data_IF_217458392673
#
_entry.id   IF_217458392673
#
_cell.length_a   1.000
_cell.length_b   1.000
_cell.length_c   1.000
_cell.angle_alpha   90.00
_cell.angle_beta   90.00
_cell.angle_gamma   90.00
#
_symmetry.space_group_name_H-M   'P 1'
#
loop_
_entity.id
_entity.type
_entity.pdbx_description
1 polymer ?
#
# COMPACT_ATOMS: atom_id res chain seq x y z
N UNK A 1 0.08 -15.86 -10.28
CA UNK A 1 -0.12 -14.20 -10.11
C UNK A 1 0.78 -13.30 -9.49
N UNK A 2 1.59 -14.53 -8.82
CA UNK A 2 3.30 -13.74 -7.75
C UNK A 2 3.87 -13.39 -8.74
N UNK A 3 4.19 -13.97 -9.78
CA UNK A 3 4.91 -13.31 -11.01
C UNK A 3 4.85 -11.88 -11.37
N UNK A 4 3.32 -11.40 -11.77
CA UNK A 4 2.44 -10.37 -12.65
C UNK A 4 3.28 -9.51 -11.52
N UNK A 5 3.54 -9.80 -10.15
CA UNK A 5 3.46 -8.68 -9.46
C UNK A 5 4.81 -8.22 -8.94
N UNK A 6 5.96 -8.94 -8.90
CA UNK A 6 7.29 -9.23 -8.95
C UNK A 6 7.89 -7.98 -10.06
N UNK A 7 7.02 -8.28 -11.24
CA UNK A 7 7.69 -7.07 -12.31
C UNK A 7 7.24 -6.34 -12.28
N UNK A 8 5.81 -5.89 -12.01
CA UNK A 8 5.58 -4.67 -11.66
C UNK A 8 6.27 -3.52 -10.55
N UNK A 9 6.45 -4.55 -9.64
CA UNK A 9 7.70 -3.62 -8.90
C UNK A 9 9.01 -3.25 -8.97
N UNK A 10 9.78 -4.54 -10.09
CA UNK A 10 11.23 -3.85 -10.38
C UNK A 10 10.40 -2.71 -11.58
N UNK A 11 9.64 -2.45 -12.26
CA UNK A 11 9.54 -1.31 -13.37
C UNK A 11 8.94 -0.18 -12.66
N UNK A 12 8.31 0.03 -11.14
CA UNK A 12 7.65 0.58 -10.74
C UNK A 12 8.16 2.41 -10.68
N UNK A 13 7.45 3.27 -11.22
CA UNK A 13 7.85 4.41 -11.12
C UNK A 13 7.48 5.44 -10.27
N UNK A 14 5.97 5.23 -10.35
CA UNK A 14 5.21 6.20 -9.57
C UNK A 14 3.55 5.17 -9.46
N UNK A 15 2.88 5.48 -8.42
CA UNK A 15 1.38 4.86 -8.40
C UNK A 15 0.89 4.98 -9.90
N UNK A 16 0.63 4.19 -10.18
CA UNK A 16 -0.50 4.14 -11.69
C UNK A 16 -1.92 4.71 -11.32
N UNK A 17 -2.48 4.82 -12.47
CA UNK A 17 -4.17 4.97 -11.85
C UNK A 17 -4.99 4.35 -11.89
N UNK A 18 -5.71 4.65 -10.55
CA UNK A 18 -7.27 3.74 -10.12
C UNK A 18 -8.14 3.89 -10.47
N UNK A 19 -9.34 3.19 -11.41
CA UNK A 19 -10.23 3.56 -11.58
C UNK A 19 -11.70 3.33 -10.43
N UNK A 20 -11.41 2.74 -9.24
CA UNK A 20 -11.85 3.10 -7.83
C UNK A 20 -12.07 4.67 -7.68
N UNK A 21 -11.08 4.91 -7.79
CA UNK A 21 -10.72 6.42 -7.08
C UNK A 21 -10.18 7.33 -8.26
N UNK A 22 -11.39 7.78 -9.11
CA UNK A 22 -10.91 8.38 -10.51
C UNK A 22 -10.83 10.09 -10.17
N UNK A 23 -11.52 10.52 -9.05
CA UNK A 23 -11.69 11.80 -9.06
C UNK A 23 -10.42 12.65 -8.61
N UNK A 24 -10.45 14.34 -8.66
CA UNK A 24 -8.96 14.55 -7.84
C UNK A 24 -8.88 14.15 -6.54
N UNK A 25 -9.52 13.94 -5.73
CA UNK A 25 -9.74 13.67 -4.35
C UNK A 25 -9.01 12.46 -4.09
N UNK A 26 -7.72 11.87 -4.05
CA UNK A 26 -6.90 11.13 -3.74
C UNK A 26 -6.96 10.63 -2.55
N UNK A 27 -7.84 11.31 -1.05
CA UNK A 27 -7.82 10.99 -0.14
C UNK A 27 -7.98 9.71 0.05
N UNK A 28 -8.87 8.73 -0.12
CA UNK A 28 -9.54 7.83 -0.15
C UNK A 28 -8.37 6.88 -0.65
N UNK A 29 -7.76 7.18 -1.83
CA UNK A 29 -6.57 6.17 -2.33
C UNK A 29 -4.97 5.78 -1.32
N UNK A 30 -4.94 6.56 -1.37
CA UNK A 30 -3.72 7.15 0.04
C UNK A 30 -4.37 6.25 1.04
N UNK A 31 -5.24 6.20 1.60
CA UNK A 31 -5.73 5.72 2.81
C UNK A 31 -6.47 4.26 2.56
N UNK A 32 -6.73 3.85 1.83
CA UNK A 32 -6.95 2.21 1.35
C UNK A 32 -5.43 1.50 1.11
N UNK A 33 -4.81 1.82 0.55
CA UNK A 33 -3.68 1.45 0.39
C UNK A 33 -2.38 1.40 1.41
N UNK A 34 -3.14 2.11 2.36
CA UNK A 34 -2.10 2.83 3.68
C UNK A 34 -2.44 1.39 5.15
N UNK A 35 -3.78 1.03 4.64
CA UNK A 35 -4.65 -0.07 5.48
C UNK A 35 -4.41 -1.11 4.64
N UNK A 36 -4.39 -1.57 3.38
CA UNK A 36 -4.16 -2.66 2.87
C UNK A 36 -2.99 -3.88 3.20
N UNK A 37 -1.73 -2.30 3.20
CA UNK A 37 -0.20 -2.57 3.29
C UNK A 37 -0.39 -3.31 4.93
N UNK A 38 -0.93 -2.76 6.20
CA UNK A 38 -0.52 -3.13 6.96
C UNK A 38 -1.61 -4.12 7.40
N UNK A 39 -2.57 -4.54 6.73
CA UNK A 39 -3.33 -6.07 6.95
C UNK A 39 -2.96 -6.72 6.27
N UNK A 40 -2.37 -6.83 5.12
CA UNK A 40 -1.68 -7.67 4.59
C UNK A 40 -0.32 -7.98 5.02
N UNK A 41 0.50 -7.19 5.84
CA UNK A 41 1.85 -7.67 6.49
C UNK A 41 1.15 -8.39 7.73
N UNK A 42 0.38 -7.79 7.96
CA UNK A 42 0.07 -8.39 9.51
C UNK A 42 -0.70 -9.89 9.51
N UNK A 43 -1.19 -10.36 7.72
CA UNK A 43 -2.26 -11.70 7.54
C UNK A 43 -0.50 -12.33 7.29
N UNK A 44 0.09 -11.85 6.62
CA UNK A 44 0.94 -12.90 5.81
C UNK A 44 2.40 -13.12 6.93
N UNK A 45 2.37 -12.03 7.95
CA UNK A 45 3.55 -12.34 8.93
C UNK A 45 3.02 -13.87 10.13
N UNK A 46 1.30 -13.27 10.36
CA UNK A 46 1.10 -14.40 11.57
C UNK A 46 1.05 -15.34 10.34
N UNK A 47 1.06 -16.18 8.85
CA UNK A 47 1.16 -16.93 8.58
C UNK A 47 2.69 -17.42 8.05
N UNK A 48 3.50 -16.97 8.36
CA UNK A 48 5.07 -17.12 8.75
C UNK A 48 5.25 -17.06 6.98
N UNK A 49 4.45 -16.32 6.15
CA UNK A 49 4.83 -16.34 4.69
C UNK A 49 5.82 -14.93 3.99
N UNK A 50 6.27 -15.04 3.29
CA UNK A 50 6.71 -13.90 1.98
C UNK A 50 6.09 -12.75 2.16
N UNK A 51 6.42 -11.72 2.50
CA UNK A 51 5.61 -10.47 2.58
C UNK A 51 5.41 -10.11 1.19
N UNK A 52 6.46 -10.43 0.06
CA UNK A 52 6.96 -9.92 -1.05
C UNK A 52 5.51 -9.88 -1.79
N UNK A 53 4.67 -9.64 -1.80
CA UNK A 53 2.86 -9.39 -2.27
C UNK A 53 2.43 -7.94 -1.95
N UNK A 54 2.76 -7.78 -0.35
CA UNK A 54 2.69 -6.82 0.29
C UNK A 54 3.38 -5.56 -0.11
N UNK A 55 4.83 -5.58 -1.07
CA UNK A 55 5.54 -4.46 -0.76
C UNK A 55 5.29 -3.83 -2.44
N UNK A 56 3.74 -4.03 -2.67
CA UNK A 56 3.34 -3.15 -3.68
C UNK A 56 2.91 -2.02 -2.90
N UNK A 57 1.67 -2.45 -2.28
CA UNK A 57 0.68 -1.41 -1.63
C UNK A 57 1.64 -0.67 -0.76
N UNK A 58 3.06 -1.28 -0.14
CA UNK A 58 3.94 -0.24 0.62
C UNK A 58 4.45 1.01 -0.56
N UNK A 59 4.93 0.73 -1.68
CA UNK A 59 5.38 1.51 -2.53
C UNK A 59 4.16 2.70 -3.22
N UNK A 60 2.73 2.30 -3.15
CA UNK A 60 1.40 3.26 -3.88
C UNK A 60 1.50 4.14 -2.87
N UNK A 61 1.26 3.44 -1.21
CA UNK A 61 0.79 4.43 -0.24
C UNK A 61 2.24 5.20 -0.15
N UNK A 62 3.37 5.15 -0.30
CA UNK A 62 4.49 6.27 0.06
C UNK A 62 4.52 7.30 -1.03
N UNK A 63 4.24 6.69 -2.17
CA UNK A 63 4.02 7.75 -3.79
C UNK A 63 2.68 8.68 -2.92
N UNK A 64 1.10 8.06 -2.62
CA UNK A 64 0.50 8.88 -2.83
C UNK A 64 0.11 9.86 -1.35
N UNK A 65 0.62 9.12 -0.35
CA UNK A 65 0.40 9.68 0.90
C UNK A 65 1.22 10.67 1.65
N UNK A 66 0.62 11.57 2.16
CA UNK A 66 2.00 13.01 2.56
C UNK A 66 2.51 12.41 3.98
N UNK A 67 3.68 12.14 3.88
CA UNK A 67 4.19 11.73 4.98
C UNK A 67 4.03 12.17 6.45
N UNK A 68 3.22 13.25 6.74
CA UNK A 68 2.75 13.60 8.26
C UNK A 68 1.31 12.71 8.70
N UNK A 69 0.69 12.38 7.04
CA UNK A 69 -0.43 11.16 7.70
C UNK A 69 0.02 10.06 7.80
N UNK A 70 1.44 9.43 7.48
CA UNK A 70 2.03 8.31 7.57
C UNK A 70 2.48 8.13 9.30
N UNK A 71 2.85 9.36 9.91
CA UNK A 71 3.38 9.33 10.83
C UNK A 71 2.45 9.29 11.68
N UNK A 72 1.55 10.00 11.71
CA UNK A 72 -0.10 10.30 12.67
C UNK A 72 -0.83 8.80 12.83
N UNK A 73 -1.10 8.45 11.91
CA UNK A 73 -1.27 7.05 11.44
C UNK A 73 -1.20 6.22 12.40
N UNK A 74 0.76 5.93 12.10
CA UNK A 74 1.80 5.16 13.09
C UNK A 74 1.23 4.97 14.13
N UNK A 75 1.28 6.58 14.97
CA UNK A 75 1.00 7.07 16.29
C UNK A 75 -0.71 6.20 17.24
N UNK A 76 -1.64 6.40 15.64
CA UNK A 76 -3.16 6.22 16.34
C UNK A 76 -3.33 4.48 15.85
N UNK A 77 -2.50 3.24 16.29
CA UNK A 77 -2.63 2.22 15.98
C UNK A 77 -3.98 2.05 17.56
N UNK A 78 -5.18 1.52 16.88
CA UNK A 78 -6.45 1.45 17.43
C UNK A 78 -6.40 -0.12 16.48
N UNK A 79 -5.20 -0.97 15.82
CA UNK A 79 -5.21 -2.19 14.98
C UNK A 79 -4.57 -3.06 16.34
#
# INVERSE_FOLDING_TARGET
MAEAVSDKIKNYKTAPFDARFPNTNQTRNCFQNYLDFHRCNKALSAKGQEVSPCEWYQKVYKSLCPMSWVSLRRNCRCL
#
